data_IF_091491551843
#
_entry.id   IF_091491551843
#
_cell.length_a   1.000
_cell.length_b   1.000
_cell.length_c   1.000
_cell.angle_alpha   90.00
_cell.angle_beta   90.00
_cell.angle_gamma   90.00
#
_symmetry.space_group_name_H-M   'P 1'
#
loop_
_entity.id
_entity.type
_entity.pdbx_description
1 polymer ?
#
# COMPACT_ATOMS: atom_id res chain seq x y z
N UNK A 1 -3.60 0.02 -12.10
CA UNK A 1 -4.80 -0.71 -12.23
C UNK A 1 -5.26 -0.91 -10.53
N UNK A 2 -6.56 -0.61 -10.45
CA UNK A 2 -7.21 -1.25 -8.76
C UNK A 2 -7.53 -2.08 -9.11
N UNK A 3 -8.55 -2.78 -8.17
CA UNK A 3 -8.95 -3.82 -7.79
C UNK A 3 -8.50 -5.22 -7.55
N UNK A 4 -9.28 -6.53 -7.41
CA UNK A 4 -8.64 -7.43 -7.42
C UNK A 4 -8.43 -8.11 -9.07
N UNK A 5 -9.60 -8.46 -9.75
CA UNK A 5 -9.41 -8.39 -11.23
C UNK A 5 -9.69 -7.42 -11.62
N UNK A 6 -8.99 -7.76 -13.28
CA UNK A 6 -7.92 -8.60 -13.47
C UNK A 6 -6.27 -8.34 -13.09
N UNK A 7 -5.80 -7.71 -12.25
CA UNK A 7 -4.83 -7.36 -11.77
C UNK A 7 -4.09 -8.51 -11.47
N UNK A 8 -4.40 -9.62 -10.40
CA UNK A 8 -3.92 -10.87 -10.00
C UNK A 8 -3.40 -11.71 -10.94
N UNK A 9 -4.24 -11.76 -12.16
CA UNK A 9 -4.01 -12.64 -13.21
C UNK A 9 -3.13 -12.11 -14.29
N UNK A 10 -3.02 -10.60 -14.33
CA UNK A 10 -1.75 -10.17 -15.11
C UNK A 10 -0.21 -10.09 -14.03
N UNK A 11 -0.55 -10.33 -12.29
CA UNK A 11 0.50 -10.19 -11.93
C UNK A 11 1.36 -11.64 -11.68
N UNK A 12 0.11 -12.73 -11.41
CA UNK A 12 0.55 -14.38 -11.50
C UNK A 12 1.24 -15.01 -12.90
N UNK A 13 0.84 -14.20 -13.64
CA UNK A 13 1.41 -14.60 -15.26
C UNK A 13 2.52 -14.07 -15.25
N UNK A 14 3.00 -12.70 -15.08
CA UNK A 14 4.17 -12.15 -14.90
C UNK A 14 5.19 -12.66 -14.45
N UNK A 15 4.75 -13.34 -12.69
CA UNK A 15 5.87 -13.72 -12.21
C UNK A 15 5.74 -15.26 -12.79
N UNK A 16 4.97 -16.66 -13.11
CA UNK A 16 5.17 -17.30 -13.77
C UNK A 16 5.87 -17.70 -15.05
N UNK A 17 6.31 -16.32 -15.67
CA UNK A 17 7.19 -16.60 -16.63
C UNK A 17 8.45 -15.72 -16.46
N UNK A 18 8.96 -15.46 -15.06
CA UNK A 18 9.99 -15.11 -14.37
C UNK A 18 9.97 -13.72 -14.68
N UNK A 19 9.00 -12.69 -14.60
CA UNK A 19 9.23 -11.62 -14.82
C UNK A 19 9.32 -10.56 -13.48
N UNK A 20 10.03 -9.98 -13.07
CA UNK A 20 10.30 -8.95 -11.89
C UNK A 20 8.55 -7.84 -11.63
N UNK A 21 7.67 -7.56 -10.84
CA UNK A 21 6.48 -7.01 -10.86
C UNK A 21 6.43 -5.61 -9.62
N UNK A 22 6.31 -4.54 -10.18
CA UNK A 22 6.14 -3.51 -9.23
C UNK A 22 4.40 -2.89 -9.23
N UNK A 23 3.93 -2.80 -7.91
CA UNK A 23 2.80 -2.42 -8.24
C UNK A 23 2.03 -1.77 -7.03
N UNK A 24 1.12 -0.89 -7.04
CA UNK A 24 0.90 0.09 -5.82
C UNK A 24 -0.53 -0.46 -5.48
N UNK A 25 -0.99 -1.57 -6.06
CA UNK A 25 -2.33 -1.71 -5.36
C UNK A 25 -2.37 -2.80 -4.06
N UNK A 26 -2.99 -1.91 -3.30
CA UNK A 26 -3.32 -1.77 -1.99
C UNK A 26 -4.44 -2.84 -1.71
N UNK A 27 -5.03 -3.34 -2.16
CA UNK A 27 -6.42 -3.91 -2.03
C UNK A 27 -6.02 -5.62 -2.24
N UNK A 28 -5.15 -5.70 -3.22
CA UNK A 28 -4.57 -7.30 -4.00
C UNK A 28 -3.54 -7.46 -3.02
N UNK A 29 -2.55 -6.25 -2.41
CA UNK A 29 -1.54 -6.91 -1.71
C UNK A 29 -2.19 -7.32 -0.48
N UNK A 30 -3.33 -6.33 0.15
CA UNK A 30 -3.59 -7.09 1.68
C UNK A 30 -4.77 -8.30 1.51
N UNK A 31 -5.36 -8.87 -0.31
CA UNK A 31 -5.89 -9.80 -0.30
C UNK A 31 -4.86 -10.99 -0.46
N UNK A 32 -3.80 -11.05 -1.50
CA UNK A 32 -3.38 -11.75 -2.13
C UNK A 32 -1.81 -11.79 -2.08
N UNK A 33 -1.39 -11.11 -0.93
CA UNK A 33 0.14 -10.61 -1.15
C UNK A 33 1.08 -11.95 -0.69
N UNK A 34 0.49 -12.33 0.58
CA UNK A 34 1.86 -13.51 0.86
C UNK A 34 1.72 -14.85 -0.49
N UNK A 35 0.67 -14.43 -1.43
CA UNK A 35 0.57 -15.65 -2.04
C UNK A 35 1.46 -15.40 -3.60
N UNK A 36 1.22 -14.00 -3.20
CA UNK A 36 1.95 -13.52 -4.83
C UNK A 36 3.70 -13.44 -4.41
N UNK A 37 3.94 -13.23 -3.34
CA UNK A 37 5.17 -13.15 -2.75
C UNK A 37 5.94 -14.47 -2.82
N UNK A 38 5.16 -15.47 -2.32
CA UNK A 38 5.85 -17.21 -2.43
C UNK A 38 5.38 -17.63 -3.79
N UNK A 39 5.08 -16.91 -5.11
CA UNK A 39 5.10 -17.43 -5.82
C UNK A 39 6.30 -16.52 -6.68
N UNK A 40 6.31 -15.33 -6.44
CA UNK A 40 7.87 -14.48 -6.65
C UNK A 40 8.80 -15.35 -6.59
N UNK A 41 9.01 -15.87 -5.53
CA UNK A 41 10.17 -16.71 -5.12
C UNK A 41 10.02 -18.08 -5.20
N UNK A 42 9.40 -18.59 -5.72
CA UNK A 42 9.54 -20.04 -5.97
C UNK A 42 9.99 -19.70 -7.92
N UNK A 43 9.45 -18.68 -8.06
CA UNK A 43 9.82 -18.41 -9.76
C UNK A 43 11.25 -17.55 -9.61
N UNK A 44 11.96 -17.36 -8.71
CA UNK A 44 13.04 -16.45 -9.26
C UNK A 44 13.14 -15.45 -9.23
N UNK A 45 11.77 -14.56 -9.24
CA UNK A 45 11.47 -13.07 -9.33
C UNK A 45 10.87 -12.07 -8.31
N UNK A 46 11.49 -10.93 -8.79
CA UNK A 46 10.69 -9.62 -7.21
C UNK A 46 9.30 -9.22 -7.61
N UNK A 47 8.57 -9.05 -6.87
CA UNK A 47 7.54 -8.49 -5.88
C UNK A 47 7.61 -7.31 -5.82
N UNK A 48 7.59 -6.27 -5.99
CA UNK A 48 8.01 -4.88 -5.05
C UNK A 48 6.36 -4.00 -5.29
N UNK A 49 6.23 -3.78 -3.44
CA UNK A 49 5.10 -3.06 -3.91
C UNK A 49 4.84 -2.05 -2.20
N UNK A 50 6.29 -0.75 -2.64
CA UNK A 50 5.93 -0.16 -1.58
C UNK A 50 5.33 0.95 -2.02
N UNK A 51 5.33 1.24 -3.24
CA UNK A 51 3.59 2.40 -3.52
C UNK A 51 2.58 1.82 -2.99
N UNK A 52 2.26 0.58 -2.55
CA UNK A 52 0.99 -0.07 -2.06
C UNK A 52 1.23 0.58 -0.66
N UNK A 53 2.29 1.17 -0.09
CA UNK A 53 2.37 1.20 1.44
C UNK A 53 2.53 2.97 2.00
N UNK A 54 2.35 3.69 2.43
CA UNK A 54 2.06 5.15 2.39
C UNK A 54 2.96 5.99 1.60
N UNK A 55 2.06 5.51 0.21
CA UNK A 55 2.84 6.32 -1.33
C UNK A 55 4.33 6.66 -1.36
N UNK A 56 4.75 7.90 -1.57
CA UNK A 56 6.33 7.99 -1.76
C UNK A 56 7.13 7.49 -0.79
N UNK A 57 6.87 7.16 0.56
CA UNK A 57 7.50 6.92 1.61
C UNK A 57 8.00 5.38 1.79
N UNK A 58 9.96 4.93 1.49
CA UNK A 58 10.11 4.05 0.92
C UNK A 58 9.93 2.97 2.36
N UNK A 59 9.15 2.60 3.53
CA UNK A 59 9.02 2.24 4.21
C UNK A 59 9.10 1.10 4.50
N UNK A 60 8.60 0.05 3.33
CA UNK A 60 8.96 -1.48 3.54
C UNK A 60 10.47 -1.81 2.71
N UNK A 61 10.60 -0.93 2.22
CA UNK A 61 12.24 -1.21 1.91
C UNK A 61 13.01 -0.71 3.26
N UNK A 62 12.93 0.10 3.67
CA UNK A 62 13.48 0.89 5.08
C UNK A 62 13.42 -0.11 6.03
N UNK A 63 12.26 -0.89 6.55
CA UNK A 63 12.11 -1.75 6.99
C UNK A 63 12.48 -3.16 6.58
N UNK A 64 12.97 -3.88 5.71
CA UNK A 64 13.54 -4.60 5.29
C UNK A 64 15.11 -4.57 5.40
N UNK A 65 15.67 -3.90 4.85
CA UNK A 65 17.33 -3.96 4.77
C UNK A 65 17.85 -2.80 5.92
N UNK A 66 17.52 -1.78 6.18
CA UNK A 66 17.83 -0.45 7.44
C UNK A 66 17.59 -1.21 8.44
N UNK A 67 16.26 -1.67 8.95
CA UNK A 67 16.14 -2.47 9.92
C UNK A 67 16.33 -4.17 10.13
N UNK A 68 16.64 -4.47 9.14
CA UNK A 68 16.88 -6.55 8.99
C UNK A 68 17.29 -7.00 10.15
N UNK A 69 18.29 -6.30 11.40
CA UNK A 69 18.83 -6.92 12.00
C UNK A 69 18.16 -6.16 13.30
N UNK A 70 17.26 -5.53 13.23
CA UNK A 70 16.52 -5.00 14.93
C UNK A 70 15.46 -5.10 14.96
N UNK A 71 14.79 -5.54 16.83
CA UNK A 71 13.33 -5.49 16.70
C UNK A 71 12.69 -5.33 17.12
N UNK A 72 12.39 -4.62 15.56
CA UNK A 72 11.15 -3.68 15.84
C UNK A 72 9.97 -4.23 17.17
N UNK A 73 9.41 -3.31 17.52
CA UNK A 73 8.47 -3.43 18.66
C UNK A 73 7.25 -2.92 18.77
N UNK A 74 7.18 -1.54 17.75
CA UNK A 74 6.27 -1.07 17.39
C UNK A 74 6.11 0.09 16.18
N UNK A 75 5.28 -0.10 15.47
CA UNK A 75 5.13 1.10 14.61
C UNK A 75 4.03 1.76 14.48
N UNK A 76 3.79 3.31 14.55
CA UNK A 76 2.91 4.19 14.43
C UNK A 76 3.27 5.11 13.58
N UNK A 77 1.77 5.22 12.85
CA UNK A 77 2.28 6.37 11.80
C UNK A 77 0.69 6.40 11.24
N UNK A 78 0.32 7.58 10.76
CA UNK A 78 -0.65 7.76 9.43
C UNK A 78 -0.41 7.62 8.42
N UNK A 79 -1.37 6.92 7.88
CA UNK A 79 -1.27 6.39 6.24
C UNK A 79 -2.14 6.56 5.62
N UNK A 80 -3.08 6.97 6.04
CA UNK A 80 -4.84 7.57 4.79
C UNK A 80 -4.03 9.06 4.97
N UNK A 81 -3.83 10.04 3.82
CA UNK A 81 -3.69 10.79 3.85
C UNK A 81 -5.45 11.50 3.76
N UNK A 82 -6.55 11.05 2.88
CA UNK A 82 -8.04 11.48 2.90
C UNK A 82 -8.09 11.45 4.21
N UNK A 83 -8.15 10.94 4.82
CA UNK A 83 -8.62 10.69 6.66
C UNK A 83 -8.27 11.47 7.34
N UNK A 84 -7.24 11.97 7.10
CA UNK A 84 -5.99 12.57 7.79
C UNK A 84 -6.12 14.45 7.60
N UNK A 85 -6.59 14.36 6.37
CA UNK A 85 -6.94 15.76 6.39
C UNK A 85 -8.73 16.46 6.42
N UNK A 86 -9.28 15.36 6.14
CA UNK A 86 -10.90 15.72 6.51
C UNK A 86 -10.77 15.92 8.51
N UNK A 87 -10.17 15.29 9.10
CA UNK A 87 -9.68 14.99 10.72
C UNK A 87 -8.46 16.98 10.73
N UNK A 88 -7.76 16.96 9.98
CA UNK A 88 -6.84 18.63 10.28
C UNK A 88 -7.99 19.70 9.72
N UNK A 89 -8.87 19.53 8.83
CA UNK A 89 -10.12 20.27 8.41
C UNK A 89 -10.93 20.82 9.63
N UNK A 90 -11.16 19.53 10.25
CA UNK A 90 -12.53 19.27 11.34
C UNK A 90 -12.04 20.10 12.85
N UNK A 91 -10.70 20.02 13.18
CA UNK A 91 -10.43 21.12 14.00
C UNK A 91 -9.61 22.32 13.60
N UNK A 92 -9.21 22.61 12.42
CA UNK A 92 -8.49 23.85 12.01
C UNK A 92 -9.72 24.83 11.64
N UNK A 93 -11.14 24.31 11.36
CA UNK A 93 -12.28 25.08 10.75
C UNK A 93 -13.38 24.85 12.13
N UNK A 94 -12.99 24.45 12.93
CA UNK A 94 -14.13 24.13 14.31
C UNK A 94 -15.48 23.61 13.40
N UNK A 95 -15.46 23.07 12.43
CA UNK A 95 -16.36 22.46 11.25
C UNK A 95 -16.99 21.28 11.46
N UNK A 96 -18.28 20.49 11.22
CA UNK A 96 -18.80 19.55 11.51
C UNK A 96 -18.49 18.67 10.78
N UNK A 97 -18.48 16.65 10.85
CA UNK A 97 -18.12 16.27 10.37
C UNK A 97 -19.14 15.83 8.43
N UNK A 98 -20.15 15.73 8.43
CA UNK A 98 -21.25 16.79 7.91
C UNK A 98 -21.05 17.46 6.64
N UNK A 99 -20.16 18.39 6.95
CA UNK A 99 -20.11 19.64 6.04
C UNK A 99 -18.46 18.98 5.49
N UNK A 100 -18.03 18.80 5.85
CA UNK A 100 -16.40 18.53 5.50
C UNK A 100 -15.93 17.65 5.02
N UNK A 101 -17.25 16.19 4.94
CA UNK A 101 -17.07 15.16 3.92
C UNK A 101 -17.25 15.60 3.03
N UNK A 102 -18.42 16.40 2.14
CA UNK A 102 -18.92 16.31 0.44
C UNK A 102 -17.83 17.35 0.30
N UNK A 103 -17.41 18.28 0.85
CA UNK A 103 -16.13 19.15 0.14
C UNK A 103 -15.03 18.53 -0.16
N UNK A 104 -14.62 17.70 0.72
CA UNK A 104 -13.44 16.70 0.26
C UNK A 104 -13.53 15.76 -0.87
N UNK A 105 -14.65 14.98 -0.42
CA UNK A 105 -14.47 14.07 -1.96
C UNK A 105 -15.49 14.66 -3.52
N UNK A 106 -15.33 16.36 -3.03
CA UNK A 106 -15.60 17.12 -4.45
C UNK A 106 -14.30 17.32 -5.22
N UNK A 107 -13.14 16.78 -4.74
CA UNK A 107 -11.86 16.61 -5.49
C UNK A 107 -11.13 15.47 -6.11
#
# INVERSE_FOLDING_TARGET
>A
MGGLHPAKEYISDALNVGKNVVTANKDLMATFGSKLIALATKNKCDLMYDASVAGGIPILRTLSTSYASDKISEIQGIINGTTNYILSRLIQLTMSLEKTLPTTLSF
#
